data_IF_168225272690
#
_entry.id   IF_168225272690
#
_cell.length_a   1.000
_cell.length_b   1.000
_cell.length_c   1.000
_cell.angle_alpha   90.00
_cell.angle_beta   90.00
_cell.angle_gamma   90.00
#
_symmetry.space_group_name_H-M   'P 1'
#
loop_
_entity.id
_entity.type
_entity.pdbx_description
1 polymer ?
#
# COMPACT_ATOMS: atom_id res chain seq x y z
N UNK A 1 -4.81 26.80 23.17
CA UNK A 1 -4.51 25.89 21.50
C UNK A 1 -4.16 25.06 21.85
N UNK A 2 -4.59 23.71 21.88
CA UNK A 2 -4.52 22.30 21.46
C UNK A 2 -3.85 21.93 20.43
N UNK A 3 -2.20 21.48 20.40
CA UNK A 3 -1.62 21.42 19.26
C UNK A 3 -1.59 19.45 19.19
N UNK A 4 -1.97 19.02 18.14
CA UNK A 4 -1.94 17.32 18.71
C UNK A 4 -0.15 16.56 18.31
N UNK A 5 -0.33 15.37 19.46
CA UNK A 5 0.87 14.89 18.62
C UNK A 5 1.13 14.15 17.45
N UNK A 6 2.47 14.25 17.05
CA UNK A 6 2.41 13.59 15.68
C UNK A 6 1.94 11.96 15.54
N UNK A 7 1.82 11.44 16.85
CA UNK A 7 1.15 10.33 16.46
C UNK A 7 -0.41 10.24 16.78
N UNK A 8 -1.28 11.33 17.42
CA UNK A 8 -2.45 11.71 17.37
C UNK A 8 -2.72 12.20 15.87
N UNK A 9 -1.85 12.96 15.17
CA UNK A 9 -1.91 13.61 13.69
C UNK A 9 -1.92 12.49 12.96
N UNK A 10 -0.69 11.24 12.69
CA UNK A 10 -0.84 10.77 11.78
C UNK A 10 -1.79 9.55 11.82
N UNK A 11 -2.35 9.24 13.47
CA UNK A 11 -3.39 7.92 13.55
C UNK A 11 -4.58 8.39 12.31
N UNK A 12 -4.82 9.77 12.95
CA UNK A 12 -6.07 10.79 11.72
C UNK A 12 -5.89 10.67 10.07
N UNK A 13 -4.81 10.73 9.75
CA UNK A 13 -4.39 10.97 8.37
C UNK A 13 -4.43 9.46 8.35
N UNK A 14 -3.95 8.26 8.74
CA UNK A 14 -4.69 7.01 8.69
C UNK A 14 -5.96 6.25 8.65
N UNK A 15 -7.06 7.28 9.20
CA UNK A 15 -8.17 7.44 9.44
C UNK A 15 -8.59 7.98 7.59
N UNK A 16 -8.40 9.22 7.68
CA UNK A 16 -8.33 9.34 6.18
C UNK A 16 -8.33 8.61 5.46
N UNK A 17 -7.16 8.07 5.30
CA UNK A 17 -6.62 7.51 4.03
C UNK A 17 -7.73 5.93 4.25
N UNK A 18 -7.69 5.73 5.49
CA UNK A 18 -8.72 4.40 5.18
C UNK A 18 -10.26 4.61 4.69
N UNK A 19 -10.92 5.91 4.76
CA UNK A 19 -11.98 6.51 3.96
C UNK A 19 -11.70 6.25 2.50
N UNK A 20 -10.52 7.19 2.25
CA UNK A 20 -9.94 7.13 0.87
C UNK A 20 -10.08 5.76 0.33
N UNK A 21 -9.31 4.86 0.70
CA UNK A 21 -9.34 3.58 0.40
C UNK A 21 -10.73 3.33 0.03
N UNK A 22 -11.27 3.35 1.08
CA UNK A 22 -13.04 2.79 0.66
C UNK A 22 -13.67 3.18 -0.67
N UNK A 23 -13.97 4.67 -0.03
CA UNK A 23 -15.02 5.10 -1.23
C UNK A 23 -14.35 5.61 -2.90
N UNK A 24 -12.65 5.15 -2.86
CA UNK A 24 -12.37 5.23 -3.99
C UNK A 24 -12.33 3.87 -4.46
N UNK A 25 -12.20 3.09 -3.76
CA UNK A 25 -12.22 1.30 -4.23
C UNK A 25 -13.15 0.78 -4.21
N UNK A 26 -14.45 1.20 -3.72
CA UNK A 26 -15.86 0.42 -3.35
C UNK A 26 -16.60 1.24 -4.40
N UNK A 27 -16.90 2.32 -4.56
CA UNK A 27 -17.86 3.73 -4.63
C UNK A 27 -16.85 4.75 -5.86
N UNK A 28 -16.34 4.49 -6.80
CA UNK A 28 -15.40 5.40 -7.59
C UNK A 28 -16.32 6.01 -8.57
N UNK A 29 -17.18 5.98 -8.80
CA UNK A 29 -18.38 6.52 -9.71
C UNK A 29 -18.91 7.64 -8.38
N UNK A 30 -19.78 7.07 -7.53
CA UNK A 30 -19.88 8.12 -6.48
C UNK A 30 -18.95 8.98 -6.29
N UNK A 31 -17.05 8.94 -5.81
CA UNK A 31 -16.79 9.80 -5.32
C UNK A 31 -16.41 10.86 -7.05
N UNK A 32 -16.42 9.85 -7.87
CA UNK A 32 -16.20 10.76 -9.13
C UNK A 32 -17.19 11.87 -9.80
N UNK A 33 -18.21 11.67 -9.19
CA UNK A 33 -19.74 13.02 -8.84
C UNK A 33 -19.77 13.86 -8.30
N UNK A 34 -18.89 13.61 -7.37
CA UNK A 34 -18.47 14.56 -6.31
C UNK A 34 -17.15 15.78 -6.47
N UNK A 35 -16.49 15.00 -7.39
CA UNK A 35 -14.59 15.70 -7.89
C UNK A 35 -14.94 16.44 -9.42
N UNK A 36 -13.81 17.03 -9.12
CA UNK A 36 -13.90 18.02 -10.56
C UNK A 36 -12.91 16.85 -11.40
N UNK A 37 -12.04 16.22 -10.98
CA UNK A 37 -11.36 15.22 -11.61
C UNK A 37 -11.90 14.21 -12.43
N UNK A 38 -13.97 13.73 -12.36
CA UNK A 38 -14.17 12.95 -13.30
C UNK A 38 -14.27 11.09 -12.60
N UNK A 39 -15.12 10.72 -13.60
CA UNK A 39 -14.15 8.81 -13.29
C UNK A 39 -13.29 8.54 -14.14
N UNK A 40 -12.11 7.49 -13.76
CA UNK A 40 -11.13 7.00 -14.48
C UNK A 40 -11.24 5.70 -13.55
N UNK A 41 -11.34 4.45 -14.28
CA UNK A 41 -11.60 3.13 -13.02
C UNK A 41 -10.44 2.67 -12.90
N UNK A 42 -9.01 2.95 -13.97
CA UNK A 42 -7.87 2.78 -13.84
C UNK A 42 -7.54 3.87 -12.36
N UNK A 43 -7.54 4.97 -12.82
CA UNK A 43 -6.90 5.48 -11.37
C UNK A 43 -7.40 5.91 -9.96
N UNK A 44 -8.88 5.52 -9.72
CA UNK A 44 -9.38 5.44 -8.65
C UNK A 44 -8.90 3.95 -8.01
N UNK A 45 -9.00 2.97 -8.98
CA UNK A 45 -8.43 1.82 -8.82
C UNK A 45 -6.68 1.73 -8.11
N UNK A 46 -6.41 2.63 -8.53
CA UNK A 46 -4.44 2.84 -8.50
C UNK A 46 -4.42 3.33 -7.03
N UNK A 47 -5.75 4.51 -6.72
CA UNK A 47 -5.62 5.52 -5.19
C UNK A 47 -6.02 4.38 -4.30
N UNK A 48 -6.79 3.55 -4.65
CA UNK A 48 -7.12 2.20 -3.62
C UNK A 48 -5.93 1.47 -2.99
N UNK A 49 -5.37 1.08 -4.18
CA UNK A 49 -3.74 0.29 -3.91
C UNK A 49 -3.09 0.97 -3.30
N UNK A 50 -2.85 2.30 -3.73
CA UNK A 50 -1.75 3.10 -2.63
C UNK A 50 -2.28 3.25 -1.12
N UNK A 51 -3.33 3.49 -1.07
CA UNK A 51 -4.17 3.60 0.52
C UNK A 51 -3.65 2.29 1.28
N UNK A 52 -4.11 1.02 0.46
CA UNK A 52 -4.10 0.04 1.22
C UNK A 52 -2.52 -0.08 1.64
N UNK A 53 -1.79 0.10 0.75
CA UNK A 53 0.14 0.05 1.42
C UNK A 53 0.27 0.92 2.05
N UNK A 54 -0.13 2.10 2.05
CA UNK A 54 -0.30 3.05 3.15
C UNK A 54 -0.40 2.95 4.77
N UNK A 55 -2.05 2.17 4.65
CA UNK A 55 -2.58 1.54 5.95
C UNK A 55 -1.43 0.36 6.68
N UNK A 56 -1.14 -0.08 6.04
CA UNK A 56 -0.69 -1.45 6.09
C UNK A 56 0.89 -0.91 7.04
N UNK A 57 1.64 -0.14 6.23
CA UNK A 57 2.64 0.27 6.79
C UNK A 57 2.38 1.33 8.07
N UNK A 58 1.66 2.25 7.92
CA UNK A 58 1.19 3.42 8.88
C UNK A 58 0.68 2.75 10.09
N UNK A 59 -0.44 1.44 9.89
CA UNK A 59 -0.81 1.32 10.88
C UNK A 59 0.34 0.41 12.13
N UNK A 60 1.41 -0.20 11.66
CA UNK A 60 2.36 -1.12 12.28
C UNK A 60 3.14 0.15 13.15
N UNK A 61 4.09 1.09 11.84
CA UNK A 61 4.75 2.09 12.85
C UNK A 61 3.97 2.89 13.73
N UNK A 62 2.88 3.18 13.81
CA UNK A 62 1.87 4.15 14.84
C UNK A 62 1.58 3.12 15.89
N UNK A 63 1.39 1.90 16.25
CA UNK A 63 1.38 0.82 16.70
C UNK A 63 2.77 0.45 17.36
N UNK A 64 3.91 1.38 17.16
CA UNK A 64 4.86 0.72 17.86
C UNK A 64 5.05 -0.80 17.46
N UNK A 65 4.72 -1.36 16.43
CA UNK A 65 4.91 -2.70 16.56
C UNK A 65 6.37 -3.29 15.37
N UNK A 66 7.31 -3.12 16.54
CA UNK A 66 8.83 -3.03 15.95
C UNK A 66 9.52 -2.79 15.22
N UNK A 67 10.33 -3.01 14.36
CA UNK A 67 11.05 -2.34 13.37
C UNK A 67 10.30 -1.53 12.15
N UNK A 68 10.78 0.18 12.10
CA UNK A 68 9.70 0.99 10.80
C UNK A 68 10.10 0.56 9.86
N UNK A 69 11.56 -0.13 9.83
CA UNK A 69 11.97 -0.71 7.72
C UNK A 69 11.10 -1.72 7.53
N UNK A 70 11.07 -2.78 8.57
CA UNK A 70 9.82 -4.27 8.40
C UNK A 70 8.74 -3.50 8.30
N UNK A 71 8.09 -2.92 8.57
CA UNK A 71 6.97 -2.06 8.85
C UNK A 71 6.63 -1.30 7.52
N UNK A 72 7.17 -0.60 6.95
CA UNK A 72 7.27 -0.11 5.61
C UNK A 72 7.45 -1.10 4.47
N UNK A 73 8.15 -1.89 4.62
CA UNK A 73 8.20 -3.42 3.98
C UNK A 73 7.55 -4.14 3.70
N UNK A 74 6.55 -4.49 4.72
CA UNK A 74 4.97 -4.70 4.66
C UNK A 74 3.82 -4.37 3.48
N UNK A 75 3.94 -2.85 4.26
CA UNK A 75 3.05 -1.81 2.72
C UNK A 75 3.75 -1.65 1.76
N UNK A 76 4.95 -2.15 1.32
CA UNK A 76 5.61 -1.87 0.06
C UNK A 76 5.39 -3.25 -0.61
N UNK A 77 5.22 -4.78 0.19
CA UNK A 77 5.30 -5.92 -0.16
C UNK A 77 3.26 -5.83 -0.57
N UNK A 78 2.34 -5.30 -0.04
CA UNK A 78 0.61 -5.07 -0.16
C UNK A 78 0.93 -4.51 -1.68
N UNK A 79 1.51 -2.97 -1.96
CA UNK A 79 1.80 -2.28 -2.95
C UNK A 79 2.04 -3.08 -4.26
N UNK A 80 3.14 -4.17 -4.08
CA UNK A 80 3.60 -5.17 -5.04
C UNK A 80 3.21 -5.77 -5.41
N UNK A 81 1.93 -6.80 -4.79
CA UNK A 81 1.30 -7.46 -4.63
C UNK A 81 0.45 -6.81 -5.44
N UNK A 82 -0.45 -5.79 -5.36
CA UNK A 82 -1.40 -5.52 -5.94
C UNK A 82 -1.31 -4.56 -7.07
N UNK A 83 -0.55 -3.84 -7.43
CA UNK A 83 0.20 -3.41 -8.52
C UNK A 83 0.47 -4.56 -9.70
N UNK A 84 1.32 -5.25 -9.09
CA UNK A 84 1.64 -6.63 -10.00
C UNK A 84 0.28 -7.09 -10.26
N UNK A 85 -0.52 -7.74 -9.69
CA UNK A 85 -2.34 -8.35 -9.88
C UNK A 85 -2.69 -7.36 -10.95
N UNK A 86 -2.92 -6.17 -10.69
CA UNK A 86 -3.34 -5.43 -11.67
C UNK A 86 -2.85 -4.90 -13.34
N UNK A 87 -1.88 -4.82 -12.89
CA UNK A 87 -0.96 -4.96 -14.13
C UNK A 87 -1.33 -5.96 -15.08
N UNK A 88 -0.74 -7.03 -14.07
CA UNK A 88 -1.43 -9.04 -15.29
C UNK A 88 -2.91 -9.18 -15.58
N UNK A 89 -3.41 -8.79 -14.34
CA UNK A 89 -4.95 -8.62 -15.53
C UNK A 89 -5.01 -7.66 -16.46
N UNK A 90 -4.19 -6.15 -16.37
CA UNK A 90 -4.55 -5.40 -17.98
C UNK A 90 -3.85 -5.72 -18.98
N UNK A 91 -2.66 -6.38 -18.49
CA UNK A 91 -1.68 -7.20 -20.01
C UNK A 91 -2.44 -8.65 -20.33
N UNK A 92 -3.60 -8.76 -19.97
CA UNK A 92 -4.33 -10.65 -20.23
C UNK A 92 -5.77 -9.77 -21.03
N UNK A 93 -5.78 -8.64 -20.66
CA UNK A 93 -7.09 -8.09 -21.26
C UNK A 93 -6.93 -7.00 -22.69
N UNK A 94 -5.40 -6.72 -22.77
CA UNK A 94 -5.10 -5.29 -23.44
C UNK A 94 -3.89 -5.88 -24.26
N UNK A 95 -3.16 -7.00 -24.01
CA UNK A 95 -1.75 -7.60 -24.49
C UNK A 95 -0.59 -6.46 -24.81
N UNK A 96 -0.61 -5.64 -23.62
CA UNK A 96 0.07 -3.80 -24.02
C UNK A 96 1.46 -3.99 -22.81
N UNK A 97 2.73 -4.32 -23.97
CA UNK A 97 3.73 -4.64 -23.24
C UNK A 97 4.18 -4.22 -21.96
N UNK A 98 3.95 -2.61 -21.30
CA UNK A 98 4.07 -2.25 -20.19
C UNK A 98 3.42 -2.80 -19.15
N UNK A 99 2.28 -3.47 -19.53
CA UNK A 99 1.45 -4.06 -18.26
C UNK A 99 2.31 -5.36 -17.89
N UNK A 100 2.77 -5.99 -19.03
CA UNK A 100 3.77 -6.70 -18.88
C UNK A 100 5.13 -6.91 -18.05
N UNK A 101 5.43 -5.59 -18.23
CA UNK A 101 6.40 -5.17 -17.71
C UNK A 101 6.84 -5.03 -16.36
N UNK A 102 5.30 -4.12 -15.94
CA UNK A 102 4.90 -3.76 -14.67
C UNK A 102 4.82 -4.28 -13.86
N UNK A 103 4.20 -5.93 -14.80
CA UNK A 103 3.60 -7.15 -13.45
C UNK A 103 4.60 -7.90 -13.37
N UNK A 104 5.90 -7.74 -13.90
CA UNK A 104 7.23 -8.44 -13.57
C UNK A 104 7.81 -8.43 -12.63
N UNK A 105 7.99 -6.57 -12.56
CA UNK A 105 8.39 -5.38 -11.90
C UNK A 105 8.24 -5.83 -10.33
N UNK A 106 6.76 -5.96 -9.78
CA UNK A 106 6.27 -5.88 -9.16
C UNK A 106 6.47 -7.19 -8.53
N UNK A 107 6.09 -8.14 -9.65
CA UNK A 107 6.26 -9.19 -8.93
C UNK A 107 7.52 -10.07 -8.26
N UNK A 108 8.64 -9.16 -8.84
CA UNK A 108 10.39 -9.43 -7.83
C UNK A 108 10.17 -8.80 -6.92
N UNK A 109 9.25 -7.26 -6.88
CA UNK A 109 9.31 -6.71 -5.44
C UNK A 109 8.65 -7.60 -4.47
N UNK A 110 7.41 -8.31 -4.30
CA UNK A 110 7.08 -9.39 -4.01
C UNK A 110 8.14 -10.57 -3.39
N UNK A 111 8.28 -10.81 -4.44
CA UNK A 111 9.58 -12.16 -4.03
C UNK A 111 11.01 -11.12 -3.06
N UNK A 112 11.64 -10.07 -3.36
CA UNK A 112 12.24 -9.51 -2.54
C UNK A 112 12.00 -9.23 -1.06
N UNK A 113 10.44 -8.71 -1.16
CA UNK A 113 10.32 -8.50 0.51
C UNK A 113 9.72 -9.54 0.80
N UNK A 114 8.95 -10.33 0.52
CA UNK A 114 8.80 -12.19 1.23
C UNK A 114 10.20 -12.33 1.55
N UNK A 115 10.97 -12.79 1.13
CA UNK A 115 12.61 -13.30 1.35
C UNK A 115 12.86 -12.78 2.72
N UNK A 116 12.85 -10.96 3.15
CA UNK A 116 13.71 -10.19 3.48
C UNK A 116 12.73 -10.49 4.69
N UNK A 117 11.46 -10.22 4.57
CA UNK A 117 10.61 -10.57 6.06
C UNK A 117 10.72 -11.74 6.35
N UNK A 118 11.42 -12.96 5.70
CA UNK A 118 11.33 -14.59 6.13
C UNK A 118 11.97 -14.60 6.99
N UNK A 119 13.73 -13.59 6.94
CA UNK A 119 14.62 -13.85 7.57
C UNK A 119 14.32 -13.41 9.32
N UNK A 120 14.25 -13.94 9.97
CA UNK A 120 14.70 -13.74 11.45
C UNK A 120 15.68 -13.11 11.80
N UNK A 121 15.30 -11.99 13.14
CA UNK A 121 16.69 -11.44 13.45
C UNK A 121 17.29 -12.34 14.38
N UNK A 122 18.70 -12.73 14.31
CA UNK A 122 19.50 -13.01 15.02
C UNK A 122 19.28 -12.80 16.78
N UNK A 123 19.41 -13.77 17.32
CA UNK A 123 18.53 -13.27 18.72
C UNK A 123 19.80 -12.55 19.01
N UNK A 124 19.61 -11.60 19.51
CA UNK A 124 20.67 -11.05 20.52
C UNK A 124 20.60 -11.49 21.64
N UNK A 125 20.85 -12.78 22.19
CA UNK A 125 20.83 -13.55 23.47
C UNK A 125 22.06 -13.98 23.63
N UNK A 126 22.75 -14.61 23.00
CA UNK A 126 24.45 -14.84 23.01
C UNK A 126 25.62 -13.84 23.25
N UNK A 127 25.33 -13.04 23.58
CA UNK A 127 26.33 -12.49 24.05
C UNK A 127 26.25 -11.64 25.62
N UNK A 128 26.97 -12.73 26.30
CA UNK A 128 27.42 -12.35 27.35
C UNK A 128 28.65 -13.50 27.73
#
# INVERSE_FOLDING_TARGET
MYLPTVRAAAATWLAGTAVALVVQGVFPEKFAATTAWGYNPGWQREIAIWNLGTLVAGTAIVAGAGDPVRAQLRGLAVLSALFGANHAAAAARSGKPGNIAWAVINGGGVVSALGALAQRKPDCRTAR
#
